data_IF_519143626714
#
_entry.id   IF_519143626714
#
_cell.length_a   1.000
_cell.length_b   1.000
_cell.length_c   1.000
_cell.angle_alpha   90.00
_cell.angle_beta   90.00
_cell.angle_gamma   90.00
#
_symmetry.space_group_name_H-M   'P 1'
#
loop_
_entity.id
_entity.type
_entity.pdbx_description
1 polymer ?
#
# COMPACT_ATOMS: atom_id res chain seq x y z
N UNK A 1 -24.53 -8.26 -10.82
CA UNK A 1 -24.92 -6.80 -10.32
C UNK A 1 -23.69 -6.15 -10.28
N UNK A 2 -23.91 -4.52 -10.65
CA UNK A 2 -22.26 -3.73 -10.98
C UNK A 2 -21.75 -4.34 -9.82
N UNK A 3 -21.66 -3.87 -8.73
CA UNK A 3 -20.29 -4.10 -7.28
C UNK A 3 -20.09 -5.46 -7.20
N UNK A 4 -20.19 -6.67 -8.05
CA UNK A 4 -20.04 -7.68 -8.05
C UNK A 4 -18.73 -8.29 -9.43
N UNK A 5 -18.98 -7.10 -10.55
CA UNK A 5 -18.49 -7.31 -11.67
C UNK A 5 -16.99 -7.24 -10.89
N UNK A 6 -16.18 -8.28 -11.88
CA UNK A 6 -14.58 -8.27 -11.66
C UNK A 6 -13.60 -6.86 -11.63
N UNK A 7 -14.17 -5.99 -12.93
CA UNK A 7 -13.60 -5.08 -12.99
C UNK A 7 -13.79 -3.89 -11.59
N UNK A 8 -14.94 -3.78 -10.89
CA UNK A 8 -15.22 -2.95 -10.23
C UNK A 8 -15.19 -3.74 -8.78
N UNK A 9 -15.27 -5.08 -8.29
CA UNK A 9 -14.55 -5.68 -7.25
C UNK A 9 -13.57 -6.34 -7.44
N UNK A 10 -13.06 -6.63 -6.81
CA UNK A 10 -12.07 -8.45 -6.49
C UNK A 10 -12.37 -9.05 -5.54
N UNK A 11 -12.40 -10.37 -5.58
CA UNK A 11 -12.47 -11.42 -4.80
C UNK A 11 -11.35 -11.60 -4.17
N UNK A 12 -11.47 -12.09 -2.76
CA UNK A 12 -10.38 -12.02 -1.87
C UNK A 12 -10.20 -13.84 -1.72
N UNK A 13 -8.99 -14.04 -1.55
CA UNK A 13 -8.17 -15.60 -1.92
C UNK A 13 -8.08 -16.29 -0.63
N UNK A 14 -8.43 -16.14 0.48
CA UNK A 14 -8.21 -16.18 1.84
C UNK A 14 -9.70 -17.49 2.21
N UNK A 15 -9.39 -18.36 2.72
CA UNK A 15 -10.17 -18.95 3.23
C UNK A 15 -10.66 -18.16 4.52
N UNK A 16 -10.31 -17.61 5.29
CA UNK A 16 -10.89 -17.11 6.67
C UNK A 16 -11.62 -15.69 6.18
N UNK A 17 -11.58 -15.30 5.27
CA UNK A 17 -12.01 -13.80 4.57
C UNK A 17 -13.31 -14.01 3.81
N UNK A 18 -14.13 -14.18 4.69
CA UNK A 18 -15.81 -14.48 4.40
C UNK A 18 -16.27 -13.28 5.62
N UNK A 19 -17.73 -13.16 4.96
CA UNK A 19 -18.44 -11.90 5.77
C UNK A 19 -19.81 -12.65 6.15
N UNK A 20 -20.67 -12.80 7.69
CA UNK A 20 -21.95 -13.54 7.46
C UNK A 20 -22.59 -12.34 7.86
N UNK A 21 -24.17 -11.75 7.23
CA UNK A 21 -25.10 -11.00 7.97
C UNK A 21 -26.38 -11.92 7.54
N UNK A 22 -27.46 -11.71 8.60
CA UNK A 22 -28.45 -12.10 8.61
C UNK A 22 -28.06 -14.26 8.32
N UNK A 23 -27.08 -14.92 8.72
CA UNK A 23 -27.06 -16.78 8.44
C UNK A 23 -26.60 -16.50 7.06
N UNK A 24 -26.51 -15.56 5.88
CA UNK A 24 -26.03 -15.55 4.81
C UNK A 24 -24.13 -15.56 4.90
N UNK A 25 -23.29 -16.30 4.53
CA UNK A 25 -22.50 -16.18 4.47
C UNK A 25 -21.57 -16.31 3.04
N UNK A 26 -21.09 -15.07 2.94
CA UNK A 26 -20.12 -14.59 1.80
C UNK A 26 -18.67 -14.33 1.35
N UNK A 27 -17.86 -14.64 0.56
CA UNK A 27 -16.38 -14.37 0.63
C UNK A 27 -16.63 -12.45 0.18
N UNK A 28 -15.15 -12.31 0.87
CA UNK A 28 -15.38 -10.75 0.93
C UNK A 28 -14.72 -10.87 -0.55
N UNK A 29 -15.50 -9.47 -0.99
CA UNK A 29 -15.23 -8.49 -2.20
C UNK A 29 -14.47 -7.20 -1.90
N UNK A 30 -13.32 -7.08 -2.44
CA UNK A 30 -13.01 -5.27 -2.28
C UNK A 30 -12.98 -4.78 -3.76
N UNK A 31 -13.49 -3.64 -3.56
CA UNK A 31 -13.11 -2.85 -4.28
C UNK A 31 -12.36 -2.06 -4.74
N UNK A 32 -12.27 -2.22 -6.64
CA UNK A 32 -11.38 -1.82 -7.45
C UNK A 32 -11.16 -0.25 -7.48
N UNK A 33 -11.68 0.71 -7.28
CA UNK A 33 -12.05 1.90 -7.29
C UNK A 33 -12.64 2.59 -5.89
N UNK A 34 -12.51 4.00 -5.39
CA UNK A 34 -13.38 4.31 -4.77
C UNK A 34 -15.13 4.38 -5.14
N UNK A 35 -15.92 4.01 -4.28
CA UNK A 35 -17.00 4.42 -4.69
C UNK A 35 -17.60 5.96 -5.37
N UNK A 36 -16.85 6.65 -5.29
CA UNK A 36 -16.86 8.40 -6.22
C UNK A 36 -16.58 7.77 -7.64
N UNK A 37 -15.76 7.35 -8.20
CA UNK A 37 -15.39 6.67 -9.30
C UNK A 37 -15.99 5.73 -10.25
N UNK A 38 -16.34 4.72 -9.14
CA UNK A 38 -17.25 3.35 -9.64
C UNK A 38 -18.71 4.09 -10.15
N UNK A 39 -19.14 5.38 -9.16
CA UNK A 39 -20.50 6.04 -9.41
C UNK A 39 -20.08 6.80 -10.64
N UNK A 40 -19.15 7.62 -10.91
CA UNK A 40 -19.18 7.80 -12.08
C UNK A 40 -19.12 7.15 -13.22
N UNK A 41 -18.37 6.12 -13.19
CA UNK A 41 -18.02 4.91 -14.59
C UNK A 41 -19.71 3.92 -14.56
N UNK A 42 -20.23 3.89 -13.45
CA UNK A 42 -21.69 3.64 -13.72
C UNK A 42 -22.56 4.51 -14.44
N UNK A 43 -22.52 5.24 -14.32
CA UNK A 43 -23.36 6.65 -15.07
C UNK A 43 -23.31 6.41 -16.41
N UNK A 44 -21.99 6.60 -16.64
CA UNK A 44 -21.09 6.20 -18.21
C UNK A 44 -21.59 5.33 -18.57
N UNK A 45 -21.30 4.55 -18.52
CA UNK A 45 -21.49 3.44 -19.03
C UNK A 45 -23.53 2.37 -19.19
N UNK A 46 -24.18 3.17 -17.99
CA UNK A 46 -25.43 2.90 -18.36
C UNK A 46 -26.08 4.57 -18.35
N UNK A 47 -26.23 5.20 -19.44
CA UNK A 47 -26.92 6.40 -19.72
C UNK A 47 -28.36 6.61 -19.35
N UNK A 48 -29.03 5.29 -19.65
CA UNK A 48 -30.54 5.14 -19.31
C UNK A 48 -30.89 5.26 -17.54
N UNK A 49 -29.89 4.75 -16.74
CA UNK A 49 -30.51 5.31 -15.37
C UNK A 49 -29.71 6.01 -14.56
N UNK A 50 -30.74 7.01 -14.06
CA UNK A 50 -30.51 8.44 -13.29
C UNK A 50 -30.49 7.51 -11.59
N UNK A 51 -29.05 7.85 -10.91
CA UNK A 51 -29.15 7.35 -9.54
C UNK A 51 -28.27 8.40 -8.70
N UNK A 52 -29.10 8.62 -7.62
CA UNK A 52 -28.00 9.46 -7.13
C UNK A 52 -27.12 8.77 -6.05
N UNK A 53 -25.48 9.21 -5.81
CA UNK A 53 -24.61 9.31 -5.09
C UNK A 53 -25.00 7.83 -3.55
N UNK A 54 -26.02 8.52 -3.36
CA UNK A 54 -26.33 8.46 -2.07
C UNK A 54 -27.28 6.40 -2.07
N UNK A 55 -27.95 6.73 -3.18
CA UNK A 55 -29.05 5.55 -3.75
C UNK A 55 -27.75 4.62 -4.18
N UNK A 56 -27.27 4.85 -5.11
CA UNK A 56 -25.73 3.65 -5.63
C UNK A 56 -25.11 3.33 -4.33
N UNK A 57 -24.44 3.93 -3.49
CA UNK A 57 -23.96 3.53 -2.33
C UNK A 57 -24.71 2.48 -1.27
N UNK A 58 -26.39 2.34 -1.17
CA UNK A 58 -27.10 1.89 -0.39
C UNK A 58 -27.67 0.23 -1.32
N UNK A 59 -27.16 0.50 -2.31
CA UNK A 59 -27.31 -0.74 -3.45
C UNK A 59 -25.91 -1.82 -3.19
N UNK A 60 -24.74 -1.42 -2.58
CA UNK A 60 -23.59 -2.24 -1.88
C UNK A 60 -23.76 -3.42 -1.42
N UNK A 61 -23.29 -4.27 -1.90
CA UNK A 61 -23.88 -5.68 -1.06
C UNK A 61 -22.98 -5.92 0.46
N UNK A 62 -23.06 -6.37 0.97
CA UNK A 62 -22.41 -6.13 2.54
C UNK A 62 -21.01 -7.04 2.64
N UNK A 63 -21.45 -8.21 1.68
CA UNK A 63 -19.70 -8.64 1.22
C UNK A 63 -18.82 -7.42 0.11
N UNK A 64 -19.33 -7.12 -0.17
CA UNK A 64 -18.57 -5.74 -1.14
C UNK A 64 -18.12 -4.67 -0.04
N UNK A 65 -16.58 -4.97 -0.06
CA UNK A 65 -16.12 -3.52 1.46
C UNK A 65 -14.70 -2.89 0.38
N UNK A 66 -14.96 -1.63 0.97
CA UNK A 66 -13.91 -0.63 0.71
C UNK A 66 -12.50 -1.48 1.02
N UNK A 67 -11.69 -1.28 0.47
CA UNK A 67 -9.98 -2.06 1.27
C UNK A 67 -9.59 -1.15 1.99
N UNK A 68 -9.04 -1.59 2.85
CA UNK A 68 -8.12 -0.54 3.76
C UNK A 68 -6.92 -0.59 3.58
N UNK A 69 -6.14 0.29 4.44
CA UNK A 69 -4.78 0.46 3.65
C UNK A 69 -3.71 -0.80 4.22
N UNK A 70 -4.02 -1.86 4.97
CA UNK A 70 -3.45 -3.05 5.17
C UNK A 70 -3.50 -3.91 4.09
N UNK A 71 -4.74 -4.01 2.90
CA UNK A 71 -5.09 -4.86 2.16
C UNK A 71 -4.72 -4.45 0.78
N UNK A 72 -4.34 -3.10 0.59
CA UNK A 72 -3.36 -2.56 -0.49
C UNK A 72 -2.16 -3.39 -1.03
N UNK A 73 -2.16 -3.75 -2.35
CA UNK A 73 -0.67 -4.33 -3.14
C UNK A 73 0.49 -3.66 -2.80
N UNK A 74 0.73 -2.41 -1.94
CA UNK A 74 1.35 -1.65 -2.19
C UNK A 74 2.67 -1.99 -0.73
N UNK A 75 3.49 -2.07 -0.38
CA UNK A 75 4.65 -2.43 0.15
C UNK A 75 5.06 -1.43 1.05
N UNK A 76 4.54 -0.61 2.04
CA UNK A 76 5.03 0.07 3.02
C UNK A 76 5.89 -0.65 4.06
N UNK A 77 6.71 -1.30 3.98
CA UNK A 77 7.18 -1.77 5.07
C UNK A 77 8.46 -0.69 5.76
N UNK A 78 8.77 -1.06 6.72
CA UNK A 78 9.98 -0.14 7.24
C UNK A 78 11.31 -0.38 6.40
N UNK A 79 11.64 -1.22 5.90
CA UNK A 79 12.69 -1.59 4.80
C UNK A 79 13.13 -0.97 3.56
N UNK A 80 11.79 -1.22 2.82
CA UNK A 80 11.35 -0.53 1.83
C UNK A 80 11.74 1.43 1.68
N UNK A 81 11.14 1.61 3.01
CA UNK A 81 10.72 2.99 3.41
C UNK A 81 12.38 3.40 3.53
N UNK A 82 12.99 2.65 4.26
CA UNK A 82 14.59 2.91 4.64
C UNK A 82 15.34 3.35 3.83
N UNK A 83 15.42 2.59 3.01
CA UNK A 83 16.31 2.21 1.96
C UNK A 83 15.54 3.14 1.13
N UNK A 84 14.65 3.78 0.51
CA UNK A 84 14.63 4.56 -0.22
C UNK A 84 15.03 5.94 0.25
N UNK A 85 14.92 6.27 2.00
CA UNK A 85 15.28 7.37 2.83
C UNK A 85 16.85 7.42 2.36
N UNK A 86 17.55 6.25 2.08
CA UNK A 86 19.32 6.09 1.80
C UNK A 86 19.72 7.00 0.55
N UNK A 87 18.94 6.26 -0.40
CA UNK A 87 18.79 6.75 -2.20
C UNK A 87 18.01 8.38 -2.09
N UNK A 88 17.20 8.84 -1.34
CA UNK A 88 17.43 10.15 -1.29
C UNK A 88 18.32 10.84 -0.79
N UNK A 89 18.98 10.47 -0.18
CA UNK A 89 20.10 11.24 1.03
C UNK A 89 21.57 11.07 -0.22
N UNK A 90 21.68 9.96 -0.72
CA UNK A 90 22.79 9.54 -1.60
C UNK A 90 22.77 10.40 -2.50
N UNK A 91 21.29 10.54 -3.47
CA UNK A 91 21.06 11.43 -4.48
C UNK A 91 21.55 12.87 -3.72
N UNK A 92 20.95 13.65 -3.14
CA UNK A 92 21.22 14.85 -2.55
C UNK A 92 22.39 15.29 -2.29
N UNK A 93 23.43 14.36 -2.20
CA UNK A 93 24.99 14.40 -1.70
C UNK A 93 25.38 14.14 -2.97
N UNK A 94 24.71 14.12 -4.40
CA UNK A 94 25.31 14.32 -5.85
C UNK A 94 25.94 12.75 -5.66
N UNK A 95 25.98 11.72 -5.00
CA UNK A 95 26.84 10.23 -4.90
C UNK A 95 26.35 9.54 -6.06
N UNK A 96 24.83 8.96 -6.52
CA UNK A 96 24.07 8.76 -7.02
C UNK A 96 23.48 9.22 -8.47
N UNK A 97 22.85 8.98 -8.88
CA UNK A 97 21.90 9.38 -10.11
C UNK A 97 20.76 9.21 -9.73
N UNK A 98 20.47 7.57 -9.72
CA UNK A 98 19.09 6.76 -9.17
C UNK A 98 18.65 7.91 -8.18
N UNK A 99 17.03 7.53 -8.46
CA UNK A 99 16.01 8.78 -8.07
C UNK A 99 15.24 7.76 -6.48
N UNK A 100 15.25 6.45 -6.87
CA UNK A 100 14.74 5.60 -6.24
C UNK A 100 15.46 4.22 -5.99
N UNK A 101 14.84 3.59 -5.28
CA UNK A 101 14.87 2.22 -4.73
C UNK A 101 14.91 1.21 -6.38
N UNK A 102 13.63 1.36 -6.61
CA UNK A 102 13.23 1.06 -8.22
C UNK A 102 14.42 1.03 -9.48
N UNK A 103 14.93 2.27 -9.18
CA UNK A 103 15.99 2.69 -10.34
C UNK A 103 17.18 1.77 -9.94
N UNK A 104 17.37 1.85 -9.27
CA UNK A 104 18.72 1.03 -8.53
C UNK A 104 18.45 -0.30 -8.88
N UNK A 105 17.26 -0.75 -8.41
CA UNK A 105 17.50 -2.45 -8.72
C UNK A 105 17.51 -2.25 -10.52
N UNK A 106 16.81 -1.54 -11.09
CA UNK A 106 17.06 -1.39 -13.12
C UNK A 106 18.36 -1.24 -13.17
N UNK A 107 19.16 -0.84 -12.57
CA UNK A 107 20.46 -0.79 -12.99
C UNK A 107 21.56 -1.74 -12.44
N UNK A 108 21.15 -2.71 -11.75
CA UNK A 108 21.68 -3.31 -11.11
C UNK A 108 21.33 -5.20 -12.09
N UNK A 109 20.00 -4.72 -12.41
CA UNK A 109 19.32 -6.26 -12.89
C UNK A 109 19.14 -6.18 -13.94
N UNK A 110 18.97 -6.96 -15.06
CA UNK A 110 18.34 -7.26 -16.50
C UNK A 110 16.69 -7.02 -15.97
N UNK A 111 15.96 -7.79 -15.00
CA UNK A 111 15.08 -8.12 -14.83
C UNK A 111 15.01 -8.10 -12.91
N UNK A 112 14.19 -6.94 -12.56
CA UNK A 112 13.40 -7.06 -10.83
C UNK A 112 13.26 -7.74 -10.35
N UNK A 113 12.62 -8.56 -11.08
CA UNK A 113 11.85 -9.31 -10.50
C UNK A 113 12.04 -10.90 -10.37
N UNK A 114 13.34 -11.39 -11.45
CA UNK A 114 13.44 -12.58 -11.56
C UNK A 114 14.49 -12.60 -10.26
N UNK A 115 14.63 -13.76 -9.57
CA UNK A 115 15.55 -13.58 -8.52
C UNK A 115 16.84 -14.33 -8.68
N UNK A 116 16.94 -14.68 -9.74
CA UNK A 116 18.82 -15.34 -10.52
C UNK A 116 18.98 -14.17 -10.61
N UNK A 117 18.43 -12.92 -11.15
CA UNK A 117 19.18 -11.70 -11.20
C UNK A 117 19.53 -11.03 -9.52
N UNK A 118 18.68 -10.93 -9.01
CA UNK A 118 18.84 -10.02 -7.22
C UNK A 118 19.88 -11.04 -6.72
N UNK A 119 20.11 -12.30 -6.85
CA UNK A 119 21.18 -13.26 -6.14
C UNK A 119 22.69 -13.34 -7.11
N UNK A 120 22.42 -12.43 -7.94
CA UNK A 120 23.68 -12.22 -8.52
C UNK A 120 24.42 -13.20 -9.04
N UNK A 121 23.39 -14.36 -9.95
CA UNK A 121 23.76 -15.28 -10.45
C UNK A 121 23.24 -15.14 -11.75
N UNK A 122 22.19 -14.27 -12.43
CA UNK A 122 22.22 -14.27 -13.55
C UNK A 122 23.89 -13.42 -14.46
N UNK A 123 24.54 -14.32 -15.51
CA UNK A 123 25.70 -14.27 -16.32
C UNK A 123 25.66 -12.27 -16.78
N UNK A 124 24.86 -12.28 -17.49
CA UNK A 124 24.67 -10.80 -17.53
C UNK A 124 24.45 -9.44 -17.11
N UNK A 125 24.29 -9.51 -15.65
CA UNK A 125 24.12 -8.16 -14.45
C UNK A 125 24.71 -8.70 -13.35
N UNK A 126 25.40 -9.91 -13.03
CA UNK A 126 26.37 -10.35 -12.02
C UNK A 126 27.21 -9.40 -11.09
N UNK A 127 28.20 -8.72 -12.66
CA UNK A 127 28.86 -7.73 -12.50
C UNK A 127 28.67 -6.53 -12.78
N UNK A 128 27.02 -5.61 -12.80
CA UNK A 128 26.74 -4.55 -12.43
C UNK A 128 26.85 -4.37 -11.07
N UNK A 129 27.06 -3.37 -11.07
CA UNK A 129 27.05 -2.25 -9.95
C UNK A 129 26.93 -1.09 -10.28
N UNK A 130 26.10 -0.19 -8.96
CA UNK A 130 25.63 0.93 -9.04
C UNK A 130 26.82 2.07 -9.18
N UNK A 131 26.94 2.83 -10.37
CA UNK A 131 28.05 3.53 -10.48
C UNK A 131 27.82 4.94 -9.29
N UNK A 132 28.70 5.46 -8.62
CA UNK A 132 28.80 6.26 -7.86
C UNK A 132 30.00 7.34 -7.68
N UNK A 133 29.81 8.40 -7.65
CA UNK A 133 30.80 9.64 -7.69
C UNK A 133 31.45 9.21 -6.59
N UNK A 134 32.68 9.58 -6.90
CA UNK A 134 34.25 9.74 -5.65
C UNK A 134 33.37 10.64 -4.42
N UNK A 135 33.87 10.31 -3.20
CA UNK A 135 33.60 10.56 -2.22
C UNK A 135 34.28 10.50 -0.93
N UNK A 136 34.87 11.73 0.11
CA UNK A 136 35.47 12.12 1.04
C UNK A 136 35.01 11.43 2.31
N UNK A 137 35.47 9.97 2.95
CA UNK A 137 35.67 9.19 3.79
C UNK A 137 35.34 10.55 5.35
N UNK A 138 35.83 11.76 5.38
CA UNK A 138 35.81 12.37 6.83
C UNK A 138 34.13 13.18 6.43
N UNK A 139 33.51 13.00 5.58
CA UNK A 139 32.42 13.87 5.35
C UNK A 139 31.14 12.81 5.98
N UNK A 140 30.48 13.39 6.94
CA UNK A 140 29.61 12.45 7.14
C UNK A 140 28.43 13.07 6.31
N UNK A 141 27.50 12.11 6.35
CA UNK A 141 25.73 12.58 5.47
C UNK A 141 24.99 12.02 6.22
N UNK A 142 23.70 12.41 6.42
CA UNK A 142 22.38 12.70 7.44
C UNK A 142 21.64 11.95 6.66
N UNK A 143 20.54 11.08 7.36
CA UNK A 143 19.55 10.70 6.44
C UNK A 143 18.27 10.37 7.52
N UNK A 144 17.17 10.35 6.82
CA UNK A 144 15.75 10.04 8.24
C UNK A 144 16.21 8.39 7.97
N UNK A 145 15.39 7.94 9.32
CA UNK A 145 15.00 6.48 9.20
C UNK A 145 13.90 6.51 10.46
N UNK A 146 13.15 5.42 9.80
CA UNK A 146 11.77 5.15 10.60
C UNK A 146 12.49 3.96 11.52
N UNK A 147 11.65 4.37 12.76
CA UNK A 147 12.59 3.21 14.30
C UNK A 147 11.51 3.03 15.01
N UNK A 148 11.19 1.71 14.92
CA UNK A 148 10.28 1.59 16.23
C UNK A 148 10.72 1.70 17.47
N UNK A 149 9.61 2.99 18.11
CA UNK A 149 10.86 3.30 19.54
C UNK A 149 9.09 2.31 20.23
N UNK A 150 9.72 2.00 21.54
CA UNK A 150 8.90 1.52 22.92
C UNK A 150 8.41 3.03 23.67
N UNK A 151 7.67 3.07 24.17
CA UNK A 151 7.27 4.57 24.63
C UNK A 151 6.31 3.73 26.07
N UNK A 152 6.69 3.77 27.34
CA UNK A 152 5.79 3.58 28.13
C UNK A 152 4.95 4.63 28.47
N UNK A 153 3.36 4.68 28.70
CA UNK A 153 2.65 5.47 28.39
C UNK A 153 2.18 5.39 30.20
N UNK A 154 2.51 6.17 30.66
CA UNK A 154 1.63 6.26 32.06
C UNK A 154 0.12 6.96 31.56
N UNK A 155 -0.75 6.30 31.45
CA UNK A 155 -2.13 6.43 31.38
C UNK A 155 -2.47 6.86 33.01
N UNK A 156 -3.06 7.99 33.52
CA UNK A 156 -3.46 8.13 34.45
C UNK A 156 -4.62 8.14 34.38
N UNK A 157 -5.65 6.78 35.20
CA UNK A 157 -7.18 6.44 34.84
C UNK A 157 -7.69 7.62 35.24
N UNK A 158 -8.42 8.51 35.21
CA UNK A 158 -9.44 9.05 35.16
C UNK A 158 -10.69 8.37 35.48
N UNK A 159 -11.21 8.46 36.52
CA UNK A 159 -12.56 7.38 37.20
C UNK A 159 -13.37 8.70 36.29
N UNK A 160 -14.53 7.84 35.82
CA UNK A 160 -15.64 8.74 35.45
C UNK A 160 -16.50 8.66 36.69
N UNK A 161 -16.59 9.98 37.22
CA UNK A 161 -17.55 9.89 38.24
C UNK A 161 -18.95 9.97 37.67
N UNK A 162 -20.25 9.56 37.50
CA UNK A 162 -21.20 9.44 37.00
C UNK A 162 -21.69 9.64 38.35
N UNK A 163 -22.19 11.08 37.99
CA UNK A 163 -23.42 11.64 38.92
C UNK A 163 -24.57 10.58 38.96
N UNK A 164 -25.16 9.97 40.01
CA UNK A 164 -26.51 9.89 39.75
C UNK A 164 -27.53 11.12 40.09
N UNK A 165 -28.49 11.40 39.33
CA UNK A 165 -29.38 11.85 39.16
C UNK A 165 -30.39 11.41 40.30
N UNK A 166 -30.65 11.65 41.40
CA UNK A 166 -32.56 11.63 42.24
C UNK A 166 -32.73 13.12 41.64
#
# INVERSE_FOLDING_TARGET
MYFEEDENSRMCAGKKEFVTKGKIRKQKRYLSDSLQNLHKKYLETNPQYKISYSAFCKLRPFWVRVPNVNIRETCLCKDHENMELVVVALRKNYLIVEKSVNRILQSLCCDPRNVYCLAKKCDSCKNKAINYKEFDNTKETHYFIWNKVKKNLYQRWKRKSYASND
#
